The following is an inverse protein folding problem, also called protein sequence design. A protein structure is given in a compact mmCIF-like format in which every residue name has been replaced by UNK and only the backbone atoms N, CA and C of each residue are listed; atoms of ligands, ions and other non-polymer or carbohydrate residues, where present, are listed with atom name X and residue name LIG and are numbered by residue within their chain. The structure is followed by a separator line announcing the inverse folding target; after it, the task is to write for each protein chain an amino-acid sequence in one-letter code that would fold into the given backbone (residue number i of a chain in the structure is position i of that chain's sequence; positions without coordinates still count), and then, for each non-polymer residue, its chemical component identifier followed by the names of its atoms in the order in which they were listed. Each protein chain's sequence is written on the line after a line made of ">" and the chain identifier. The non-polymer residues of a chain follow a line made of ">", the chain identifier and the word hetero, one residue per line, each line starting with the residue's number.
data_IF_527403614709
#
_entry.id   IF_527403614709
#
_cell.length_a   1.000
_cell.length_b   1.000
_cell.length_c   1.000
_cell.angle_alpha   90.00
_cell.angle_beta   90.00
_cell.angle_gamma   90.00
#
_symmetry.space_group_name_H-M   'P 1'
#
loop_
_entity.id
_entity.type
_entity.pdbx_description
1 polymer ?
#
# COMPACT_ATOMS: atom_id res chain seq x y z
N UNK A 1 10.98 -9.39 -12.80
CA UNK A 1 11.86 -9.92 -12.02
C UNK A 1 11.24 -11.23 -12.11
N UNK A 2 12.50 -12.03 -11.38
CA UNK A 2 12.52 -13.72 -11.75
C UNK A 2 11.57 -14.18 -9.72
N UNK A 3 11.61 -15.22 -10.02
CA UNK A 3 10.71 -16.22 -9.14
C UNK A 3 11.55 -15.64 -7.74
N UNK A 4 13.03 -15.75 -7.12
CA UNK A 4 13.44 -15.91 -6.33
C UNK A 4 13.60 -14.20 -5.84
N UNK A 5 13.68 -13.55 -6.67
CA UNK A 5 13.57 -12.01 -6.48
C UNK A 5 12.38 -11.65 -5.64
N UNK A 6 11.50 -12.39 -6.47
CA UNK A 6 9.74 -12.02 -5.71
C UNK A 6 9.71 -12.48 -4.35
N UNK A 7 9.92 -13.75 -4.44
CA UNK A 7 10.09 -14.52 -2.85
C UNK A 7 10.69 -13.80 -1.91
N UNK A 8 12.03 -12.86 -1.87
CA UNK A 8 12.59 -12.35 -1.31
C UNK A 8 11.74 -10.88 -0.92
N UNK A 9 11.23 -9.97 -1.63
CA UNK A 9 10.44 -9.25 -1.49
C UNK A 9 9.41 -9.51 -0.53
N UNK A 10 8.65 -10.08 -0.98
CA UNK A 10 7.46 -10.82 -0.19
C UNK A 10 8.49 -10.88 1.42
N UNK A 11 9.30 -11.86 0.92
CA UNK A 11 9.40 -12.01 2.75
C UNK A 11 9.93 -10.71 4.17
N UNK A 12 10.12 -10.03 2.52
CA UNK A 12 10.81 -8.69 3.54
C UNK A 12 9.90 -7.59 3.65
N UNK A 13 8.42 -7.48 2.72
CA UNK A 13 7.16 -7.32 3.41
C UNK A 13 7.24 -7.79 4.77
N UNK A 14 6.82 -8.95 5.11
CA UNK A 14 6.58 -9.61 5.86
C UNK A 14 7.12 -9.58 7.25
N UNK A 15 8.40 -9.74 6.75
CA UNK A 15 9.40 -9.60 8.18
C UNK A 15 9.57 -8.07 8.73
N UNK A 16 9.63 -7.08 7.58
CA UNK A 16 10.28 -5.23 8.04
C UNK A 16 8.83 -4.76 9.02
N UNK A 17 7.84 -5.55 8.16
CA UNK A 17 6.37 -5.09 8.92
C UNK A 17 6.66 -4.99 10.23
N UNK A 18 6.64 -6.50 10.68
CA UNK A 18 6.93 -6.78 11.79
C UNK A 18 7.86 -5.93 12.78
N UNK A 19 8.85 -6.19 12.10
CA UNK A 19 10.27 -5.63 13.15
C UNK A 19 11.16 -5.00 12.49
N UNK A 20 11.26 -3.70 11.97
CA UNK A 20 11.14 -3.19 10.49
C UNK A 20 13.32 -3.16 10.98
N UNK A 21 13.46 -3.22 12.33
CA UNK A 21 14.86 -3.70 12.80
C UNK A 21 15.68 -4.74 12.20
N UNK A 22 14.54 -5.98 11.69
CA UNK A 22 15.24 -7.24 11.91
C UNK A 22 16.54 -7.55 10.77
N UNK A 23 16.92 -8.05 11.47
CA UNK A 23 18.39 -8.44 10.26
C UNK A 23 17.92 -9.38 8.95
N UNK A 24 18.98 -8.99 8.11
CA UNK A 24 18.59 -9.30 6.56
C UNK A 24 18.95 -11.33 6.58
N UNK A 25 19.25 -11.77 7.67
CA UNK A 25 19.53 -13.24 7.90
C UNK A 25 17.75 -13.67 7.98
N UNK A 26 16.73 -12.86 8.52
CA UNK A 26 15.97 -13.29 9.27
C UNK A 26 14.48 -13.10 7.66
N UNK A 27 14.97 -12.58 6.72
CA UNK A 27 14.57 -12.32 5.30
C UNK A 27 14.98 -13.51 4.69
N UNK A 28 16.37 -13.42 4.25
CA UNK A 28 16.82 -14.74 3.94
C UNK A 28 15.82 -16.26 4.50
N UNK A 29 16.13 -16.76 5.44
CA UNK A 29 14.72 -17.60 5.78
C UNK A 29 13.52 -17.78 5.54
N UNK A 30 13.02 -16.43 5.75
CA UNK A 30 11.33 -16.12 5.22
C UNK A 30 11.31 -16.80 3.95
N UNK A 31 12.22 -16.44 3.07
CA UNK A 31 12.20 -16.04 1.65
C UNK A 31 12.41 -17.42 0.73
N UNK A 32 12.84 -18.52 2.13
CA UNK A 32 13.52 -19.71 1.47
C UNK A 32 15.04 -19.71 0.89
N UNK A 33 15.55 -18.84 1.04
CA UNK A 33 16.98 -18.84 0.28
C UNK A 33 17.87 -18.52 1.04
N UNK A 34 19.37 -19.16 1.08
CA UNK A 34 20.91 -18.36 1.79
C UNK A 34 21.05 -16.90 1.45
N UNK A 35 21.66 -16.63 3.16
CA UNK A 35 22.22 -15.27 3.12
C UNK A 35 22.81 -14.65 1.67
N UNK A 36 23.84 -15.56 1.58
CA UNK A 36 24.43 -15.39 0.03
C UNK A 36 23.48 -15.19 -1.04
N UNK A 37 22.39 -16.30 -1.19
CA UNK A 37 21.72 -15.42 -2.50
C UNK A 37 21.34 -14.05 -2.14
N UNK A 38 20.58 -13.96 -1.09
CA UNK A 38 19.91 -12.44 -0.69
C UNK A 38 21.05 -11.34 -1.10
N UNK A 39 21.99 -12.09 -0.93
CA UNK A 39 23.11 -10.68 -0.62
C UNK A 39 23.58 -10.69 -2.45
N UNK A 40 23.20 -11.85 -2.95
CA UNK A 40 23.58 -12.05 -4.63
C UNK A 40 22.70 -10.67 -5.48
N UNK A 41 21.44 -10.68 -4.92
CA UNK A 41 20.51 -10.37 -5.41
C UNK A 41 19.96 -8.41 -4.85
N UNK A 42 20.63 -8.40 -3.33
CA UNK A 42 20.37 -6.96 -2.75
C UNK A 42 21.48 -6.98 -1.77
N UNK A 43 22.08 -6.21 -2.72
CA UNK A 43 23.81 -5.59 -2.02
C UNK A 43 24.21 -5.59 -0.45
N UNK A 44 22.94 -4.92 0.13
CA UNK A 44 22.74 -4.24 1.55
C UNK A 44 21.46 -4.35 1.92
N UNK A 45 21.08 -3.63 2.71
CA UNK A 45 20.00 -3.21 3.10
C UNK A 45 18.90 -1.96 2.54
N UNK A 46 19.80 -1.38 2.34
CA UNK A 46 19.56 -0.10 1.58
C UNK A 46 18.80 -0.40 0.43
N UNK A 47 19.31 -1.01 -0.74
CA UNK A 47 19.08 -1.91 -2.01
C UNK A 47 18.01 -2.56 -1.41
N UNK A 48 17.62 -3.42 -0.72
CA UNK A 48 16.45 -4.07 -0.25
C UNK A 48 15.07 -3.33 -0.04
N UNK A 49 15.45 -2.53 0.78
CA UNK A 49 14.47 -1.43 1.68
C UNK A 49 13.75 -0.84 -0.09
N UNK A 50 14.52 -0.31 -0.84
CA UNK A 50 14.57 0.70 -2.37
C UNK A 50 13.70 -0.33 -2.82
N UNK A 51 14.57 -1.54 -3.05
CA UNK A 51 13.89 -2.36 -4.00
C UNK A 51 12.22 -2.95 -3.66
N UNK A 52 11.66 -3.22 -2.11
CA UNK A 52 10.78 -3.56 -1.97
C UNK A 52 9.80 -2.32 -1.74
N UNK A 53 10.53 -1.13 -1.83
CA UNK A 53 9.38 0.17 -1.88
C UNK A 53 9.10 0.20 -3.23
N UNK A 54 9.63 0.29 -3.95
CA UNK A 54 9.41 -0.09 -5.56
C UNK A 54 8.21 -0.65 -5.49
N UNK A 55 8.39 -2.51 -4.88
CA UNK A 55 7.54 -3.41 -5.44
C UNK A 55 6.19 -2.39 -5.19
N UNK A 56 5.98 -2.05 -4.16
CA UNK A 56 4.78 -1.66 -3.67
C UNK A 56 4.14 -0.35 -4.27
N UNK A 57 5.23 0.56 -4.79
CA UNK A 57 4.37 0.96 -5.71
C UNK A 57 4.08 0.72 -7.20
N UNK A 58 4.57 -0.25 -7.52
CA UNK A 58 4.34 -1.02 -8.80
C UNK A 58 3.08 -1.58 -8.51
N UNK A 59 2.87 -2.65 -7.41
CA UNK A 59 1.28 -3.10 -7.29
C UNK A 59 0.26 -1.82 -7.01
N UNK A 60 0.05 -0.95 -6.30
CA UNK A 60 -0.56 0.11 -6.65
C UNK A 60 -0.75 0.46 -7.89
N UNK A 61 0.25 0.94 -8.67
CA UNK A 61 -0.67 1.11 -10.01
C UNK A 61 -1.42 0.23 -10.76
N UNK A 62 -0.39 -1.18 -10.48
CA UNK A 62 -1.59 -2.29 -11.01
C UNK A 62 -2.77 -2.19 -9.93
N UNK A 63 -2.83 -1.94 -8.83
CA UNK A 63 -4.56 -2.08 -8.46
C UNK A 63 -5.49 -1.27 -9.16
N UNK A 64 -4.70 0.14 -9.78
CA UNK A 64 -5.39 1.46 -10.38
C UNK A 64 -5.45 0.88 -11.22
N UNK A 65 -4.49 0.60 -12.49
CA UNK A 65 -5.04 -0.23 -13.98
C UNK A 65 -5.84 -0.92 -13.86
N UNK A 66 -6.09 -2.14 -13.08
CA UNK A 66 -7.12 -3.00 -13.36
C UNK A 66 -8.39 -2.22 -13.04
N UNK A 67 -8.31 -1.47 -11.72
CA UNK A 67 -9.84 -1.03 -11.57
C UNK A 67 -10.71 -0.02 -12.57
N UNK A 68 -9.29 0.95 -13.27
CA UNK A 68 -10.14 1.19 -14.12
C UNK A 68 -10.10 1.00 -15.44
N UNK A 69 -9.56 -0.34 -15.64
CA UNK A 69 -10.23 -1.36 -16.72
C UNK A 69 -11.53 -2.47 -16.75
N UNK A 70 -11.40 -2.40 -15.10
CA UNK A 70 -12.59 -3.40 -14.68
C UNK A 70 -14.11 -2.58 -14.68
N UNK A 71 -13.70 -1.28 -14.46
CA UNK A 71 -15.38 -0.36 -14.27
C UNK A 71 -14.87 1.11 -14.75
N UNK A 72 -16.53 0.89 -15.41
CA UNK A 72 -16.61 2.55 -16.36
C UNK A 72 -16.96 3.30 -15.10
N UNK A 73 -17.33 2.95 -13.90
CA UNK A 73 -18.06 4.15 -12.84
C UNK A 73 -16.49 4.58 -11.88
N UNK A 74 -16.40 5.48 -11.96
CA UNK A 74 -15.12 6.25 -11.10
C UNK A 74 -15.75 5.90 -9.57
N UNK A 75 -16.49 5.64 -8.89
CA UNK A 75 -17.27 5.72 -7.28
C UNK A 75 -16.53 3.98 -7.63
N UNK A 76 -17.02 2.86 -8.21
CA UNK A 76 -16.26 1.59 -8.34
C UNK A 76 -15.28 1.61 -8.44
N UNK A 77 -14.01 2.04 -9.80
CA UNK A 77 -13.01 2.12 -9.61
C UNK A 77 -12.36 2.56 -8.27
N UNK A 78 -12.65 3.40 -7.39
CA UNK A 78 -11.94 4.07 -6.19
C UNK A 78 -12.03 2.81 -5.16
N UNK A 79 -13.81 2.26 -5.37
CA UNK A 79 -13.82 1.32 -3.89
C UNK A 79 -12.71 0.31 -4.78
N UNK A 80 -12.73 -0.42 -5.40
CA UNK A 80 -11.53 -1.34 -5.64
C UNK A 80 -10.45 -0.84 -5.46
N UNK A 81 -9.96 0.23 -5.82
CA UNK A 81 -8.94 0.28 -5.24
C UNK A 81 -8.42 0.09 -3.58
N UNK A 82 -9.62 0.69 -3.16
CA UNK A 82 -9.46 1.29 -1.37
C UNK A 82 -8.89 -0.38 -0.75
N UNK A 83 -10.41 -1.62 -1.51
CA UNK A 83 -10.74 -2.83 -1.29
C UNK A 83 -9.17 -3.46 -1.42
N UNK A 84 -8.59 -3.20 -2.62
CA UNK A 84 -7.67 -4.38 -3.05
C UNK A 84 -6.25 -3.81 -2.20
N UNK A 85 -6.27 -2.33 -1.81
CA UNK A 85 -5.23 -1.83 -0.87
C UNK A 85 -5.42 -2.15 -0.05
N UNK A 86 -6.33 -2.24 1.22
CA UNK A 86 -6.78 -2.64 2.07
C UNK A 86 -6.05 -4.05 2.26
N UNK A 87 -6.35 -5.13 1.42
CA UNK A 87 -5.85 -6.41 1.96
C UNK A 87 -4.01 -6.52 1.54
N UNK A 88 -3.60 -5.07 1.10
CA UNK A 88 -2.06 -5.32 1.61
C UNK A 88 -1.65 -4.15 1.99
N UNK A 89 -2.06 -4.58 3.76
CA UNK A 89 -2.27 -3.73 4.62
C UNK A 89 -0.89 -3.80 5.45
N UNK A 90 -0.12 -4.81 5.27
CA UNK A 90 1.61 -5.29 5.65
C UNK A 90 2.13 -4.51 5.13
N UNK A 91 1.96 -4.45 3.47
CA UNK A 91 2.96 -3.72 2.43
C UNK A 91 2.72 -1.79 2.87
N UNK A 92 2.18 -1.41 3.15
CA UNK A 92 1.52 0.04 3.62
C UNK A 92 2.21 -0.20 5.01
N UNK A 93 2.13 -0.70 6.13
CA UNK A 93 3.10 -0.82 7.18
C UNK A 93 4.24 -0.13 6.99
N UNK A 94 4.97 -1.22 5.85
CA UNK A 94 6.17 -1.38 6.01
C UNK A 94 6.83 -0.03 4.96
N UNK A 95 5.89 0.75 3.78
CA UNK A 95 5.90 1.73 3.37
C UNK A 95 6.21 2.93 4.28
N UNK A 96 5.16 3.30 5.40
CA UNK A 96 5.01 4.35 6.58
C UNK A 96 6.57 4.38 7.29
N UNK A 97 6.77 3.33 7.86
CA UNK A 97 7.80 3.13 8.46
C UNK A 97 9.29 3.71 7.54
N UNK A 98 9.37 2.99 6.75
CA UNK A 98 10.13 3.50 5.43
C UNK A 98 10.48 5.41 5.23
N UNK A 99 9.46 5.64 5.57
CA UNK A 99 9.33 6.94 5.23
C UNK A 99 9.79 7.56 6.16
N UNK A 100 9.64 7.12 7.89
CA UNK A 100 9.80 7.55 9.16
C UNK A 100 10.96 7.70 9.56
N UNK A 101 12.29 6.82 9.02
CA UNK A 101 13.10 5.92 9.21
C UNK A 101 14.76 6.39 7.88
N UNK A 102 13.95 6.47 7.34
CA UNK A 102 15.16 7.04 5.72
C UNK A 102 15.24 8.20 5.17
N UNK A 103 16.04 9.37 4.76
CA UNK A 103 16.07 10.32 3.62
C UNK A 103 15.86 9.56 2.48
N UNK A 104 14.77 9.11 2.07
CA UNK A 104 14.35 8.58 0.76
C UNK A 104 13.91 10.02 -0.01
N UNK A 105 14.59 11.44 -0.34
CA UNK A 105 14.09 12.12 -0.81
C UNK A 105 14.34 11.49 -2.22
N UNK A 106 14.61 10.40 -2.99
CA UNK A 106 14.63 10.03 -3.99
C UNK A 106 13.52 8.66 -4.68
N UNK A 107 12.75 8.36 -3.53
CA UNK A 107 11.73 7.83 -3.80
C UNK A 107 10.50 8.32 -3.57
N UNK A 108 10.28 9.42 -2.69
CA UNK A 108 9.45 10.40 -2.66
C UNK A 108 8.07 10.79 -4.39
N UNK A 109 9.36 11.27 -5.52
CA UNK A 109 8.47 11.45 -6.79
C UNK A 109 7.34 10.14 -6.89
N UNK A 110 7.89 8.92 -7.02
CA UNK A 110 7.10 7.65 -7.26
C UNK A 110 6.15 7.74 -6.29
N UNK A 111 6.59 7.75 -5.55
CA UNK A 111 4.82 7.54 -4.07
C UNK A 111 3.89 8.77 -4.28
N UNK A 112 4.40 9.60 -5.07
CA UNK A 112 3.75 11.13 -5.20
C UNK A 112 2.80 10.73 -6.42
N UNK A 113 3.31 9.69 -7.35
CA UNK A 113 2.87 9.54 -8.68
C UNK A 113 1.34 8.51 -8.33
N UNK A 114 2.22 7.80 -7.31
CA UNK A 114 0.46 7.09 -6.84
C UNK A 114 -0.42 7.89 -6.16
N UNK A 115 -0.10 8.73 -5.24
CA UNK A 115 -0.96 9.17 -4.66
C UNK A 115 -1.63 10.41 -5.40
N UNK A 116 -1.03 11.06 -6.47
CA UNK A 116 -1.82 11.74 -7.66
C UNK A 116 -2.81 10.58 -8.46
N UNK A 117 -2.33 9.72 -8.49
CA UNK A 117 -3.37 8.24 -9.31
C UNK A 117 -4.73 8.47 -8.79
N UNK A 118 -4.43 8.12 -7.48
CA UNK A 118 -5.44 8.24 -6.35
C UNK A 118 -6.65 9.51 -5.91
N UNK A 119 -5.87 10.29 -6.13
CA UNK A 119 -6.72 11.63 -6.33
C UNK A 119 -7.57 11.53 -7.26
N UNK A 120 -6.97 11.78 -8.60
CA UNK A 120 -6.95 11.48 -10.02
C UNK A 120 -8.82 10.76 -9.63
N UNK A 121 -9.01 9.82 -9.21
CA UNK A 121 -10.05 9.05 -8.90
C UNK A 121 -11.29 9.47 -8.12
N UNK A 122 -10.53 10.48 -6.90
CA UNK A 122 -11.30 11.07 -5.98
C UNK A 122 -11.73 12.43 -6.85
N UNK A 123 -11.29 12.57 -7.79
CA UNK A 123 -11.97 13.89 -8.11
C UNK A 123 -12.79 14.01 -9.65
N UNK A 124 -12.23 12.40 -10.29
CA UNK A 124 -13.88 12.03 -10.92
C UNK A 124 -14.90 11.66 -10.14
N UNK A 125 -14.90 11.24 -9.25
CA UNK A 125 -16.16 11.04 -7.98
C UNK A 125 -16.92 12.32 -8.04
N UNK A 126 -15.95 13.69 -7.28
CA UNK A 126 -15.91 14.79 -6.86
C UNK A 126 -17.03 15.41 -7.69
N UNK A 127 -16.33 14.95 -9.60
CA UNK A 127 -16.97 15.71 -10.63
C UNK A 127 -18.99 15.05 -10.73
N UNK A 128 -18.93 14.00 -10.12
CA UNK A 128 -20.08 13.87 -10.21
C UNK A 128 -20.88 14.03 -8.89
N UNK A 129 -20.35 15.68 -7.73
CA UNK A 129 -21.29 15.86 -7.03
C UNK A 129 -21.42 14.79 -5.70
N UNK A 130 -20.65 13.51 -5.93
CA UNK A 130 -20.66 12.61 -4.72
C UNK A 130 -19.92 12.85 -3.55
N UNK A 131 -19.11 13.52 -3.07
CA UNK A 131 -17.86 13.78 -2.72
C UNK A 131 -17.88 15.18 -2.00
N UNK A 132 -17.59 15.45 -0.68
CA UNK A 132 -18.42 16.42 -0.07
C UNK A 132 -17.24 17.62 -0.27
N UNK A 133 -17.78 18.78 -0.75
CA UNK A 133 -16.67 20.12 -1.50
C UNK A 133 -16.03 20.62 -0.70
N UNK A 134 -16.25 20.31 0.97
CA UNK A 134 -15.38 21.13 1.67
C UNK A 134 -14.39 20.15 2.42
N UNK A 135 -14.00 18.85 1.65
CA UNK A 135 -13.29 18.23 2.07
C UNK A 135 -11.59 17.93 1.01
N UNK A 136 -10.97 18.64 1.48
CA UNK A 136 -9.35 19.00 0.87
C UNK A 136 -9.11 17.78 0.22
N UNK A 137 -8.43 17.74 -0.75
CA UNK A 137 -7.55 16.17 -0.82
C UNK A 137 -6.42 15.92 -0.38
N UNK A 138 -5.82 16.90 0.43
CA UNK A 138 -4.48 16.44 1.57
C UNK A 138 -5.08 15.65 2.86
N UNK A 139 -6.44 16.17 2.96
CA UNK A 139 -6.90 15.33 4.52
C UNK A 139 -8.26 14.07 3.53
N UNK A 140 -7.87 13.60 2.31
CA UNK A 140 -8.71 12.46 1.71
C UNK A 140 -7.69 11.69 1.27
N UNK A 141 -5.85 12.38 1.19
CA UNK A 141 -5.14 11.55 1.07
C UNK A 141 -4.58 10.43 2.86
N UNK A 142 -4.47 11.83 3.38
CA UNK A 142 -4.30 11.14 5.22
C UNK A 142 -5.02 10.17 5.20
N UNK A 143 -6.70 10.57 4.65
CA UNK A 143 -7.47 9.19 5.82
C UNK A 143 -6.98 7.81 4.86
N UNK A 144 -7.00 8.39 3.18
CA UNK A 144 -6.42 6.52 2.81
C UNK A 144 -5.52 5.92 3.63
N UNK A 145 -4.13 6.52 3.98
CA UNK A 145 -3.01 6.40 5.00
C UNK A 145 -3.40 5.67 6.01
N UNK A 146 -4.41 6.50 6.47
CA UNK A 146 -4.86 6.04 8.18
C UNK A 146 -5.79 4.57 7.82
N UNK A 147 -6.95 4.84 6.97
CA UNK A 147 -7.69 3.33 6.70
C UNK A 147 -6.51 2.34 6.70
N UNK A 148 -5.69 2.18 5.78
CA UNK A 148 -4.56 0.99 5.05
C UNK A 148 -3.60 0.78 6.25
N UNK A 149 -3.38 1.42 7.43
CA UNK A 149 -2.90 1.57 9.27
C UNK A 149 -3.75 0.50 9.62
N UNK A 150 -4.84 1.31 9.49
CA UNK A 150 -6.20 0.71 10.52
C UNK A 150 -5.62 -1.07 9.67
N UNK A 151 -6.41 -1.11 8.65
CA UNK A 151 -6.18 -2.56 8.09
C UNK A 151 -5.60 -3.42 8.27
N UNK A 152 -4.32 -2.92 8.79
CA UNK A 152 -2.76 -3.62 8.86
C UNK A 152 -3.00 -3.90 10.21
N UNK A 153 -2.90 -3.08 10.84
CA UNK A 153 -3.93 -3.24 12.69
C UNK A 153 -4.16 -4.39 12.86
N UNK A 154 -5.33 -4.53 12.10
CA UNK A 154 -6.62 -5.27 12.33
C UNK A 154 -6.31 -6.89 11.96
N UNK A 155 -5.81 -6.98 10.77
CA UNK A 155 -4.92 -8.24 10.34
C UNK A 155 -4.15 -9.00 11.11
N UNK A 156 -2.92 -7.79 11.53
CA UNK A 156 -1.85 -8.34 12.47
C UNK A 156 -2.10 -9.47 13.52
N UNK A 157 -3.09 -8.13 14.46
CA UNK A 157 -3.61 -8.32 15.54
C UNK A 157 -4.79 -9.85 16.13
N UNK A 158 -5.09 -9.91 14.52
CA UNK A 158 -6.69 -11.46 14.01
C UNK A 158 -7.99 -10.36 14.84
N UNK A 159 -7.58 -9.24 14.94
CA UNK A 159 -8.95 -8.62 15.85
C UNK A 159 -10.66 -8.51 14.69
N UNK A 160 -9.71 -8.70 13.24
CA UNK A 160 -10.77 -8.74 12.44
C UNK A 160 -10.64 -9.80 11.23
N UNK A 161 -11.51 -10.53 10.89
CA UNK A 161 -11.50 -12.33 9.81
C UNK A 161 -11.20 -11.36 8.65
N UNK A 162 -10.09 -11.52 7.86
CA UNK A 162 -9.08 -10.95 6.67
C UNK A 162 -10.23 -11.04 5.65
N UNK A 163 -11.31 -11.34 5.40
CA UNK A 163 -12.12 -11.10 4.95
C UNK A 163 -12.98 -10.10 4.62
N UNK A 164 -13.35 -9.55 6.01
CA UNK A 164 -14.12 -8.49 6.60
C UNK A 164 -13.46 -7.23 5.77
N UNK A 165 -11.84 -7.28 6.06
CA UNK A 165 -11.27 -6.04 6.55
C UNK A 165 -11.53 -4.82 4.66
N UNK A 166 -11.48 -5.80 3.26
CA UNK A 166 -11.64 -4.79 2.43
C UNK A 166 -12.86 -4.20 2.48
N UNK A 167 -13.59 -4.83 3.12
CA UNK A 167 -15.30 -4.03 3.14
C UNK A 167 -15.14 -3.18 4.44
N UNK A 168 -14.76 -3.26 5.17
CA UNK A 168 -14.77 -1.99 6.54
C UNK A 168 -14.08 -0.81 6.10
N UNK A 169 -12.86 -1.09 5.28
CA UNK A 169 -11.94 0.23 4.84
C UNK A 169 -12.48 1.22 3.70
N UNK A 170 -13.15 0.21 2.84
CA UNK A 170 -14.24 1.24 1.85
C UNK A 170 -14.96 1.90 2.67
N UNK A 171 -15.79 0.99 3.80
CA UNK A 171 -17.29 1.76 4.66
C UNK A 171 -16.60 2.80 4.87
N UNK A 172 -15.62 2.58 5.90
CA UNK A 172 -14.77 4.11 6.35
C UNK A 172 -14.30 4.58 5.79
N UNK A 173 -13.93 4.83 4.55
CA UNK A 173 -13.22 5.73 3.18
C UNK A 173 -14.42 6.16 2.79
N UNK A 174 -15.65 5.56 2.29
CA UNK A 174 -16.49 6.27 1.91
C UNK A 174 -17.65 6.92 2.66
N UNK A 175 -17.77 6.52 3.64
CA UNK A 175 -18.46 7.74 4.82
C UNK A 175 -17.65 8.88 5.26
N UNK A 176 -16.55 8.66 5.49
CA UNK A 176 -15.63 9.53 5.54
C UNK A 176 -15.37 10.98 4.83
N UNK A 177 -16.06 10.54 3.39
CA UNK A 177 -15.73 11.72 2.31
C UNK A 177 -16.94 12.03 1.42
N UNK A 178 -17.76 10.85 1.21
CA UNK A 178 -19.04 11.34 0.46
C UNK A 178 -20.15 12.25 1.25
N UNK A 179 -21.05 12.65 0.48
CA UNK A 179 -22.19 13.09 1.09
C UNK A 179 -22.87 12.66 1.41
N UNK A 180 -23.32 12.52 2.85
CA UNK A 180 -24.52 11.78 3.63
C UNK A 180 -26.00 12.27 2.93
N UNK A 181 -26.59 11.69 2.05
CA UNK A 181 -28.19 11.87 1.99
C UNK A 181 -28.62 12.49 3.05
#
# INVERSE_FOLDING_TARGET
>A
MNKTQRNILNAAFEVLSQDFSAPLDKVADAAGVTRATLHRYYKNREVLMEATGLELVRHTHEIVDEAMTQYDNPREQLKAVIMKSASLGDRFHFLLHAMEHDNHEQHYPKFQEVEQRILGLVDAVRNKGLVNPDMPNAWIIHLYYGIMTTSWSALSEGSVAPKKVPELAWQSFSSGIFLTK
#
